data_IF_775517696480
#
_entry.id   IF_775517696480
#
_cell.length_a   1.000
_cell.length_b   1.000
_cell.length_c   1.000
_cell.angle_alpha   90.00
_cell.angle_beta   90.00
_cell.angle_gamma   90.00
#
_symmetry.space_group_name_H-M   'P 1'
#
loop_
_entity.id
_entity.type
_entity.pdbx_description
1 polymer ?
#
# COMPACT_ATOMS: atom_id res chain seq x y z
N UNK A 1 -5.72 16.69 11.25
CA UNK A 1 -4.67 15.91 11.17
C UNK A 1 -3.07 16.42 11.20
N UNK A 2 -1.75 15.98 11.96
CA UNK A 2 -0.71 17.04 11.19
C UNK A 2 -0.32 16.40 10.36
N UNK A 3 0.61 16.98 9.57
CA UNK A 3 1.51 15.91 8.23
C UNK A 3 2.68 15.39 9.04
N UNK A 4 2.93 15.12 10.35
CA UNK A 4 3.81 14.55 10.93
C UNK A 4 3.18 13.23 11.56
N UNK A 5 1.79 13.38 11.89
CA UNK A 5 1.04 12.47 12.50
C UNK A 5 1.35 11.11 11.44
N UNK A 6 0.61 12.17 10.16
CA UNK A 6 0.16 11.06 9.02
C UNK A 6 1.75 10.48 8.40
N UNK A 7 2.25 11.16 8.19
CA UNK A 7 3.91 11.04 8.01
C UNK A 7 4.17 9.20 8.89
N UNK A 8 4.15 9.24 10.75
CA UNK A 8 4.55 8.72 11.29
C UNK A 8 3.24 7.04 11.25
N UNK A 9 2.10 7.60 10.97
CA UNK A 9 1.66 6.60 10.80
C UNK A 9 1.75 5.54 8.84
N UNK A 10 1.76 6.59 8.24
CA UNK A 10 2.08 6.06 6.75
C UNK A 10 3.48 4.88 6.99
N UNK A 11 4.58 5.45 7.35
CA UNK A 11 5.49 4.88 7.95
C UNK A 11 6.18 3.51 8.49
N UNK A 12 5.06 3.44 9.50
CA UNK A 12 4.29 2.06 10.28
C UNK A 12 4.18 0.96 9.42
N UNK A 13 3.26 1.55 8.35
CA UNK A 13 2.61 0.83 7.16
C UNK A 13 3.41 0.46 6.46
N UNK A 14 4.23 1.31 5.85
CA UNK A 14 5.09 0.99 4.79
C UNK A 14 6.37 -0.20 5.24
N UNK A 15 6.61 -0.12 6.21
CA UNK A 15 7.74 -1.39 7.06
C UNK A 15 6.85 -2.83 7.46
N UNK A 16 5.62 -2.41 7.40
CA UNK A 16 4.62 -3.84 7.15
C UNK A 16 4.67 -4.17 6.07
N UNK A 17 4.63 -3.79 5.17
CA UNK A 17 3.96 -3.76 3.28
C UNK A 17 5.32 -4.15 3.45
N UNK A 18 6.37 -3.76 3.33
CA UNK A 18 7.94 -4.21 2.97
C UNK A 18 8.34 -5.61 3.28
N UNK A 19 7.74 -6.46 4.60
CA UNK A 19 7.84 -7.78 5.36
C UNK A 19 7.16 -8.38 4.45
N UNK A 20 5.79 -8.13 4.09
CA UNK A 20 4.96 -9.40 3.42
C UNK A 20 5.73 -9.01 1.53
N UNK A 21 6.08 -8.18 1.11
CA UNK A 21 6.47 -8.62 0.01
C UNK A 21 8.21 -8.97 -0.75
N UNK A 22 8.78 -8.73 0.48
CA UNK A 22 9.89 -9.51 0.82
C UNK A 22 9.53 -11.44 0.96
N UNK A 23 8.54 -11.86 1.25
CA UNK A 23 7.69 -12.92 1.00
C UNK A 23 7.45 -12.87 -0.27
N UNK A 24 6.92 -12.30 -0.82
CA UNK A 24 5.86 -12.17 -1.80
C UNK A 24 6.78 -12.26 -3.32
N UNK A 25 7.97 -11.60 -3.01
CA UNK A 25 8.84 -11.70 -4.09
C UNK A 25 9.64 -13.26 -4.78
N UNK A 26 9.48 -14.24 -3.71
CA UNK A 26 9.82 -15.47 -3.93
C UNK A 26 8.30 -16.35 -4.50
N UNK A 27 7.34 -15.62 -4.39
CA UNK A 27 6.31 -16.42 -4.82
C UNK A 27 5.89 -17.34 -6.10
N UNK A 28 5.38 -18.17 -6.44
CA UNK A 28 4.61 -17.98 -8.12
C UNK A 28 3.30 -16.60 -8.75
N UNK A 29 4.84 -15.90 -9.70
CA UNK A 29 3.83 -14.48 -9.22
C UNK A 29 2.45 -14.33 -10.16
N UNK A 30 2.21 -15.60 -10.85
CA UNK A 30 0.58 -16.20 -12.01
C UNK A 30 -0.05 -16.91 -11.18
N UNK A 31 -0.27 -17.26 -9.87
CA UNK A 31 -0.59 -18.11 -9.40
C UNK A 31 -2.27 -16.81 -8.95
N UNK A 32 -2.99 -17.84 -9.19
CA UNK A 32 -4.33 -17.13 -8.55
C UNK A 32 -5.57 -17.62 -7.65
N UNK A 33 -5.77 -17.15 -6.93
CA UNK A 33 -6.96 -18.42 -5.87
C UNK A 33 -8.35 -18.46 -6.31
N UNK A 34 -8.67 -17.43 -7.63
CA UNK A 34 -10.02 -17.75 -8.02
C UNK A 34 -9.67 -17.05 -10.03
N UNK A 35 -10.14 -17.61 -10.54
CA UNK A 35 -10.37 -16.65 -12.19
C UNK A 35 -10.32 -15.16 -12.15
N UNK A 36 -11.55 -14.82 -11.07
CA UNK A 36 -12.03 -13.71 -11.06
C UNK A 36 -10.55 -12.46 -9.99
N UNK A 37 -9.97 -12.99 -9.54
CA UNK A 37 -9.36 -12.73 -8.78
C UNK A 37 -7.70 -11.77 -9.73
N UNK A 38 -6.84 -11.15 -8.97
CA UNK A 38 -5.89 -10.71 -9.66
C UNK A 38 -5.29 -11.78 -9.13
N UNK A 39 -4.04 -12.09 -9.83
CA UNK A 39 -2.82 -12.81 -9.64
C UNK A 39 -1.85 -12.34 -8.41
N UNK A 40 -0.91 -13.09 -7.50
CA UNK A 40 -0.50 -12.89 -6.70
C UNK A 40 0.57 -11.51 -6.67
N UNK A 41 1.62 -11.72 -8.72
CA UNK A 41 2.18 -10.92 -8.67
C UNK A 41 1.31 -9.57 -8.93
N UNK A 42 0.61 -9.86 -9.56
CA UNK A 42 -0.46 -8.36 -9.95
C UNK A 42 -1.02 -7.78 -8.67
N UNK A 43 -1.43 -8.87 -7.38
CA UNK A 43 -1.82 -7.97 -5.77
C UNK A 43 -0.29 -7.12 -5.17
N UNK A 44 0.60 -7.62 -5.47
CA UNK A 44 1.99 -7.61 -4.50
C UNK A 44 2.54 -6.24 -5.27
N UNK A 45 2.14 -5.94 -6.58
CA UNK A 45 2.76 -4.98 -7.81
C UNK A 45 1.73 -4.00 -7.33
N UNK A 46 0.32 -4.35 -7.10
CA UNK A 46 -0.60 -3.31 -6.86
C UNK A 46 -0.44 -2.65 -4.93
N UNK A 47 0.15 -3.24 -4.09
CA UNK A 47 0.28 -2.87 -2.73
C UNK A 47 1.73 -2.26 -3.14
N UNK A 48 2.78 -2.87 -4.14
CA UNK A 48 3.68 -1.90 -4.05
C UNK A 48 3.91 -0.25 -4.47
N UNK A 49 2.96 -0.30 -5.21
CA UNK A 49 2.63 1.01 -6.60
C UNK A 49 1.94 2.14 -5.33
N UNK A 50 1.03 1.48 -4.52
CA UNK A 50 -0.20 2.63 -3.68
C UNK A 50 0.35 3.84 -3.10
N UNK A 51 2.25 3.83 -2.39
CA UNK A 51 2.62 4.92 -1.63
C UNK A 51 2.61 6.29 -2.78
N UNK A 52 3.11 5.80 -3.94
CA UNK A 52 3.07 6.65 -4.76
C UNK A 52 1.96 7.48 -5.15
N UNK A 53 0.52 7.25 -5.06
CA UNK A 53 -0.44 7.78 -4.42
C UNK A 53 -0.46 9.49 -4.17
N UNK A 54 0.18 9.04 -2.97
CA UNK A 54 0.22 10.12 -1.92
C UNK A 54 0.59 11.81 -2.28
N UNK A 55 1.44 11.30 -3.81
CA UNK A 55 1.79 12.67 -4.40
C UNK A 55 0.73 13.08 -5.15
N UNK A 56 -0.41 12.35 -5.84
CA UNK A 56 -1.01 12.69 -6.21
C UNK A 56 -2.56 13.55 -5.32
N UNK A 57 -2.83 13.17 -3.99
CA UNK A 57 -3.39 13.96 -2.73
C UNK A 57 -2.84 14.73 -2.69
N UNK A 58 -1.13 15.34 -2.53
CA UNK A 58 -0.08 16.34 -2.53
C UNK A 58 -0.73 17.42 -3.03
N UNK A 59 -0.43 17.42 -4.33
CA UNK A 59 -0.61 18.52 -5.58
C UNK A 59 -1.11 18.73 -6.41
N UNK A 60 -2.13 17.56 -6.25
CA UNK A 60 -3.38 18.33 -7.55
C UNK A 60 -4.86 18.44 -6.29
N UNK A 61 -5.59 19.19 -6.75
CA UNK A 61 -7.05 19.47 -5.85
C UNK A 61 -7.95 17.85 -6.79
N UNK A 62 -7.15 17.25 -7.11
CA UNK A 62 -8.83 16.04 -7.73
C UNK A 62 -7.99 15.38 -8.23
N UNK A 63 -8.41 13.73 -8.43
CA UNK A 63 -7.89 12.53 -9.40
C UNK A 63 -9.12 11.92 -10.28
N UNK A 64 -8.60 11.70 -11.43
CA UNK A 64 -9.70 11.35 -12.35
C UNK A 64 -9.37 9.91 -12.85
N UNK A 65 -10.25 8.59 -12.15
CA UNK A 65 -9.84 7.48 -12.30
C UNK A 65 -9.82 6.88 -14.12
N UNK A 66 -10.93 7.84 -14.57
CA UNK A 66 -10.88 7.45 -15.80
C UNK A 66 -9.87 7.40 -16.58
N UNK A 67 -9.15 8.44 -16.28
CA UNK A 67 -8.05 8.47 -16.80
C UNK A 67 -6.59 7.53 -16.51
N UNK A 68 -6.86 6.89 -15.40
CA UNK A 68 -6.00 5.84 -15.04
C UNK A 68 -6.09 4.58 -16.08
N UNK A 69 -5.11 3.74 -16.27
CA UNK A 69 -4.70 3.16 -17.27
C UNK A 69 -5.48 1.84 -16.43
N UNK A 70 -5.66 0.34 -16.66
CA UNK A 70 -5.92 -1.18 -16.26
C UNK A 70 -5.28 -1.42 -15.26
N UNK A 71 -5.07 -0.50 -13.88
CA UNK A 71 -4.03 -1.17 -12.87
C UNK A 71 -2.67 -1.44 -13.30
N UNK A 72 -2.15 -2.14 -12.37
CA UNK A 72 -0.45 -2.29 -12.31
C UNK A 72 -0.34 -3.59 -13.47
N UNK A 73 0.82 -3.70 -13.71
CA UNK A 73 0.96 -4.61 -14.88
C UNK A 73 1.43 -5.99 -14.02
N UNK A 74 1.57 -7.00 -14.48
CA UNK A 74 1.99 -8.00 -13.80
C UNK A 74 3.67 -8.21 -14.10
N UNK A 75 3.86 -8.34 -12.79
CA UNK A 75 5.73 -8.01 -13.11
C UNK A 75 6.11 -9.03 -13.62
N UNK A 76 7.54 -8.62 -13.84
CA UNK A 76 8.09 -10.30 -14.44
C UNK A 76 9.13 -10.65 -13.37
N UNK A 77 9.62 -10.04 -12.27
CA UNK A 77 10.18 -10.45 -11.68
C UNK A 77 9.98 -9.64 -9.48
N UNK A 78 10.07 -10.87 -9.13
CA UNK A 78 10.23 -10.47 -7.39
C UNK A 78 10.75 -9.11 -7.13
N UNK A 79 12.24 -9.40 -8.12
CA UNK A 79 12.97 -7.86 -7.31
C UNK A 79 12.48 -6.77 -8.55
N UNK A 80 11.06 -6.75 -8.67
CA UNK A 80 10.84 -5.29 -9.80
C UNK A 80 9.55 -4.91 -8.63
N UNK A 81 8.98 -5.84 -7.96
CA UNK A 81 8.01 -5.44 -7.07
C UNK A 81 8.75 -4.41 -6.00
N UNK A 82 10.00 -5.05 -5.38
CA UNK A 82 10.42 -4.57 -4.53
C UNK A 82 11.01 -3.36 -4.84
N UNK A 83 11.66 -2.60 -5.84
CA UNK A 83 12.33 -2.07 -6.33
C UNK A 83 11.01 -0.51 -7.17
N UNK A 84 9.82 -1.34 -7.26
CA UNK A 84 8.80 -0.35 -7.49
C UNK A 84 8.29 -0.05 -6.28
N UNK A 85 8.09 -1.22 -5.03
CA UNK A 85 7.94 -0.36 -4.00
C UNK A 85 9.06 0.72 -3.08
N UNK A 86 9.76 0.96 -3.22
CA UNK A 86 11.08 1.47 -2.87
C UNK A 86 10.78 2.85 -3.70
N UNK A 87 11.11 2.86 -5.00
CA UNK A 87 10.55 4.13 -5.46
C UNK A 87 9.52 4.65 -5.21
N UNK A 88 7.91 3.73 -4.81
CA UNK A 88 7.02 4.78 -4.21
C UNK A 88 6.91 5.30 -3.13
N UNK A 89 7.63 4.71 -2.21
CA UNK A 89 7.94 4.92 -0.55
C UNK A 89 8.71 6.20 -0.70
N UNK A 90 10.10 6.29 -1.57
CA UNK A 90 10.44 7.95 -2.13
C UNK A 90 9.55 8.82 -2.40
N UNK A 91 8.85 8.59 -3.42
CA UNK A 91 8.01 9.84 -4.01
C UNK A 91 6.89 10.01 -2.54
N UNK A 92 6.24 8.70 -2.04
CA UNK A 92 5.52 9.50 -0.73
C UNK A 92 5.92 10.19 0.03
N UNK A 93 6.96 9.97 0.97
CA UNK A 93 8.14 10.74 1.41
C UNK A 93 8.19 12.14 0.93
N UNK A 94 8.67 12.10 -0.74
CA UNK A 94 8.79 13.70 -1.19
C UNK A 94 7.86 14.58 -1.51
N UNK A 95 6.53 13.76 -0.84
CA UNK A 95 5.15 14.38 -1.27
C UNK A 95 4.88 14.85 0.24
N UNK A 96 5.01 14.29 1.18
CA UNK A 96 4.66 14.75 2.77
C UNK A 96 5.80 15.31 3.29
N UNK A 97 7.16 15.47 2.80
CA UNK A 97 8.15 16.41 3.05
C UNK A 97 8.04 17.63 3.07
N UNK A 98 7.93 18.75 4.01
CA UNK A 98 7.54 20.38 4.11
C UNK A 98 6.29 20.44 3.66
N UNK A 99 5.06 19.42 3.70
CA UNK A 99 3.81 19.96 3.50
C UNK A 99 3.20 20.43 4.75
N UNK A 100 2.59 21.92 5.19
CA UNK A 100 2.46 22.47 6.16
C UNK A 100 0.68 21.84 6.23
N UNK A 101 0.34 21.57 7.81
CA UNK A 101 -0.83 21.12 8.02
C UNK A 101 -2.25 21.67 7.73
N UNK A 102 -1.85 23.24 7.41
CA UNK A 102 -3.53 23.28 6.40
C UNK A 102 -3.58 22.98 5.08
N UNK A 103 -2.87 22.67 4.66
CA UNK A 103 -3.03 22.17 3.04
C UNK A 103 -3.05 20.69 3.22
N UNK A 104 -3.57 19.85 4.35
CA UNK A 104 -4.28 18.40 4.61
C UNK A 104 -5.34 18.52 4.76
N UNK A 105 -6.29 19.74 5.31
CA UNK A 105 -7.42 20.05 5.42
C UNK A 105 -8.12 20.87 4.40
N UNK A 106 -7.36 21.41 3.32
CA UNK A 106 -7.81 21.40 1.79
C UNK A 106 -8.51 19.99 1.39
N UNK A 107 -9.59 20.86 0.50
CA UNK A 107 -11.00 19.97 -0.11
C UNK A 107 -10.09 19.29 -1.47
N UNK A 108 -10.27 17.98 -1.71
CA UNK A 108 -9.89 17.01 -2.89
C UNK A 108 -10.66 16.41 -3.13
N UNK A 109 -10.83 16.46 -4.59
CA UNK A 109 -12.07 15.18 -5.01
C UNK A 109 -11.72 13.93 -5.75
N UNK A 110 -11.91 12.65 -6.05
CA UNK A 110 -12.12 12.03 -6.77
C UNK A 110 -12.89 11.93 -7.77
N UNK A 111 -12.86 11.77 -8.78
CA UNK A 111 -13.53 11.81 -10.36
C UNK A 111 -13.61 10.80 -10.82
N UNK A 112 -14.47 10.13 -11.98
CA UNK A 112 -14.77 9.35 -12.89
C UNK A 112 -14.87 9.55 -14.44
N UNK A 113 -14.27 9.63 -14.93
CA UNK A 113 -14.48 10.37 -16.62
C UNK A 113 -15.27 11.84 -16.31
N UNK A 114 -14.93 12.30 -15.86
CA UNK A 114 -15.22 14.01 -15.80
C UNK A 114 -16.19 14.32 -14.60
N UNK A 115 -16.60 13.02 -13.67
CA UNK A 115 -17.64 13.38 -13.15
C UNK A 115 -17.39 12.76 -11.36
N UNK A 116 -17.53 13.62 -10.53
CA UNK A 116 -17.12 14.02 -8.99
C UNK A 116 -17.86 12.67 -8.54
N UNK A 117 -16.96 11.82 -7.51
CA UNK A 117 -17.51 10.57 -7.37
C UNK A 117 -16.96 10.86 -5.18
N UNK A 118 -16.21 11.90 -5.01
CA UNK A 118 -16.75 11.71 -3.23
C UNK A 118 -15.25 13.13 -3.36
N UNK A 119 -15.74 13.76 -2.75
CA UNK A 119 -14.94 15.10 -2.02
C UNK A 119 -14.95 15.15 -0.89
N UNK A 120 -13.23 15.25 0.20
CA UNK A 120 -12.99 14.96 1.07
C UNK A 120 -11.99 15.96 1.34
N UNK A 121 -11.18 15.37 2.65
CA UNK A 121 -9.97 16.53 2.75
C UNK A 121 -9.02 15.90 2.14
N UNK A 122 -7.68 16.24 2.12
CA UNK A 122 -6.61 15.37 1.75
C UNK A 122 -5.91 14.84 2.52
N UNK A 123 -6.00 14.59 3.73
CA UNK A 123 -5.76 14.34 4.93
C UNK A 123 -6.74 12.55 4.94
N UNK A 124 -7.96 12.78 4.28
CA UNK A 124 -8.96 12.01 4.83
C UNK A 124 -8.38 11.02 3.29
N UNK A 125 -8.10 11.25 2.29
CA UNK A 125 -7.94 11.03 0.99
C UNK A 125 -6.81 10.03 0.68
N UNK A 126 -5.49 10.20 1.64
CA UNK A 126 -4.41 9.73 1.88
C UNK A 126 -4.63 8.47 3.03
N UNK A 127 -5.87 9.04 4.09
CA UNK A 127 -5.87 7.75 4.69
C UNK A 127 -6.83 6.87 4.69
N UNK A 128 -7.74 7.06 3.58
CA UNK A 128 -8.69 6.17 2.92
C UNK A 128 -7.68 5.15 1.15
N UNK A 129 -7.44 6.23 0.32
CA UNK A 129 -6.72 5.45 -0.83
C UNK A 129 -5.22 5.32 -0.56
N UNK A 130 -4.62 5.51 0.64
CA UNK A 130 -2.90 5.01 0.44
C UNK A 130 -3.31 4.07 1.94
N UNK A 131 -3.29 4.71 3.10
CA UNK A 131 -3.24 3.72 4.26
C UNK A 131 -3.92 2.82 4.26
N UNK A 132 -5.32 2.46 4.21
CA UNK A 132 -6.26 1.84 4.54
C UNK A 132 -6.32 0.71 3.19
N UNK A 133 -6.40 1.11 2.18
CA UNK A 133 -6.19 0.53 0.87
C UNK A 133 -5.05 -0.11 0.78
N UNK A 134 -3.83 -0.06 1.03
CA UNK A 134 -2.60 -0.23 1.17
C UNK A 134 -3.26 -1.89 2.09
N UNK A 135 -3.16 -1.26 3.40
CA UNK A 135 -3.29 -1.88 4.47
C UNK A 135 -4.43 -3.51 4.18
N UNK A 136 -5.51 -3.16 3.41
CA UNK A 136 -6.36 -3.90 2.88
C UNK A 136 -6.14 -5.28 1.71
N UNK A 137 -5.42 -4.70 0.92
CA UNK A 137 -4.84 -5.24 0.44
C UNK A 137 -3.48 -6.26 0.50
N UNK A 138 -2.61 -5.40 1.44
CA UNK A 138 -1.60 -6.77 2.16
C UNK A 138 -2.27 -7.78 2.97
N UNK A 139 -3.58 -7.18 3.29
CA UNK A 139 -4.42 -8.39 3.95
C UNK A 139 -4.45 -9.26 3.07
N UNK A 140 -5.06 -9.31 2.11
CA UNK A 140 -5.52 -10.36 1.23
C UNK A 140 -4.04 -10.65 0.78
N UNK A 141 -2.81 -10.24 0.57
CA UNK A 141 -1.98 -11.02 -0.39
C UNK A 141 -1.14 -11.72 1.12
N UNK A 142 -1.23 -11.60 2.61
CA UNK A 142 -1.10 -12.47 3.48
C UNK A 142 -1.97 -13.93 3.11
N UNK A 143 -3.11 -13.63 2.74
CA UNK A 143 -3.97 -15.07 2.37
C UNK A 143 -3.26 -16.09 1.14
N UNK A 144 -2.52 -15.23 0.21
CA UNK A 144 -2.28 -15.66 -0.94
C UNK A 144 -0.72 -16.11 -0.68
N UNK A 145 -0.17 -15.89 0.42
CA UNK A 145 1.23 -16.40 0.56
C UNK A 145 0.68 -17.74 1.33
N UNK A 146 0.13 -17.83 1.95
CA UNK A 146 -0.19 -19.06 3.28
C UNK A 146 -1.13 -20.20 2.09
N UNK A 147 -1.84 -19.64 1.28
CA UNK A 147 -2.30 -20.83 -0.07
C UNK A 147 -0.94 -20.95 -1.18
N UNK A 148 -0.18 -20.51 -1.24
CA UNK A 148 1.07 -20.65 -1.86
C UNK A 148 2.34 -21.63 -1.00
N UNK A 149 1.93 -21.75 0.39
CA UNK A 149 2.49 -22.39 1.59
C UNK A 149 4.13 -21.49 1.89
N UNK A 150 3.98 -20.22 1.78
CA UNK A 150 5.01 -18.74 2.12
C UNK A 150 4.79 -18.54 3.38
N UNK A 151 5.87 -18.27 4.30
CA UNK A 151 6.01 -17.96 5.44
C UNK A 151 4.69 -16.49 5.29
N UNK A 152 4.15 -16.18 6.63
CA UNK A 152 3.29 -14.91 6.17
C UNK A 152 4.46 -14.03 7.69
N UNK A 153 4.66 -13.08 7.51
CA UNK A 153 5.42 -12.48 8.63
C UNK A 153 4.01 -11.83 9.67
N UNK A 154 4.78 -11.88 10.91
CA UNK A 154 4.24 -11.00 12.55
C UNK A 154 3.90 -9.42 11.56
N UNK A 155 2.96 -8.78 11.93
CA UNK A 155 2.55 -7.34 11.30
C UNK A 155 1.92 -6.96 12.68
N UNK A 156 0.76 -6.89 13.07
CA UNK A 156 0.33 -6.30 13.85
C UNK A 156 -0.06 -7.45 15.61
N UNK A 157 0.25 -8.40 15.45
CA UNK A 157 0.29 -9.89 16.63
C UNK A 157 1.14 -10.74 15.74
N UNK A 158 1.61 -11.82 16.09
CA UNK A 158 1.87 -12.89 16.07
C UNK A 158 1.48 -13.85 14.74
N UNK A 159 2.10 -14.05 13.92
CA UNK A 159 1.43 -15.23 13.09
C UNK A 159 1.95 -16.63 13.18
N UNK A 160 1.51 -17.34 12.23
CA UNK A 160 2.12 -18.99 12.84
C UNK A 160 3.80 -18.84 12.27
N UNK A 161 4.33 -18.44 11.68
CA UNK A 161 5.33 -18.51 11.08
C UNK A 161 6.15 -17.34 11.79
N UNK A 162 6.03 -16.64 12.52
CA UNK A 162 7.10 -15.42 12.95
C UNK A 162 6.35 -14.94 14.53
N UNK A 163 6.99 -14.59 15.87
CA UNK A 163 7.07 -13.89 16.65
C UNK A 163 7.11 -12.35 16.57
N UNK A 164 6.31 -11.82 16.60
CA UNK A 164 6.24 -9.98 16.79
C UNK A 164 7.42 -9.82 17.83
N UNK A 165 7.06 -10.37 19.56
CA UNK A 165 8.03 -10.12 20.48
C UNK A 165 8.54 -11.52 20.84
N UNK A 166 9.82 -11.46 21.17
CA UNK A 166 10.65 -12.79 21.72
C UNK A 166 10.09 -13.25 22.68
N UNK A 167 9.69 -14.38 23.24
CA UNK A 167 9.64 -15.59 24.11
C UNK A 167 9.58 -14.68 25.60
N UNK A 168 8.55 -14.47 26.21
CA UNK A 168 8.78 -14.42 27.67
C UNK A 168 9.68 -15.11 28.43
N UNK A 169 10.88 -14.35 29.09
CA UNK A 169 11.84 -15.40 29.84
C UNK A 169 10.67 -16.43 31.02
N UNK A 170 11.14 -17.57 31.01
CA UNK A 170 10.47 -18.18 32.10
C UNK A 170 10.92 -17.48 33.69
N UNK A 171 10.10 -16.88 34.45
CA UNK A 171 10.38 -16.58 36.12
C UNK A 171 11.54 -17.68 36.53
#
# INVERSE_FOLDING_TARGET
MTAHFLRQHLDAELTATRAVLDTAQHAPLGWTPHPASFSLGRLAMHVAVIPSWTEAFTRGGSYDMGAGGSGPAVPVSGAEILATHEAAVTRAHAALDGLADPVLEEGWTLMRDGVPLATMTRAEAISRYVVRHMVHHRGQLTVYLRLCDLPVPALYGDSADRRLLPPERPA
#
